data_IF_977424686687
#
_entry.id   IF_977424686687
#
_cell.length_a   1.000
_cell.length_b   1.000
_cell.length_c   1.000
_cell.angle_alpha   90.00
_cell.angle_beta   90.00
_cell.angle_gamma   90.00
#
_symmetry.space_group_name_H-M   'P 1'
#
loop_
_entity.id
_entity.type
_entity.pdbx_description
1 polymer ?
#
# COMPACT_ATOMS: atom_id res chain seq x y z
N UNK A 1 -29.21 6.22 -7.54
CA UNK A 1 -29.17 7.15 -6.67
C UNK A 1 -28.10 7.53 -5.97
N UNK A 2 -28.26 6.39 -4.91
CA UNK A 2 -27.30 6.22 -3.88
C UNK A 2 -25.98 5.85 -4.38
N UNK A 3 -25.19 5.04 -5.54
CA UNK A 3 -24.61 4.78 -6.37
C UNK A 3 -23.64 6.30 -7.15
N UNK A 4 -24.81 6.72 -7.60
CA UNK A 4 -23.88 8.23 -8.25
C UNK A 4 -23.43 9.26 -7.19
N UNK A 5 -23.98 9.27 -5.74
CA UNK A 5 -23.73 10.22 -4.98
C UNK A 5 -22.59 9.46 -4.77
N UNK A 6 -22.43 8.55 -4.16
CA UNK A 6 -21.14 7.84 -3.77
C UNK A 6 -19.98 8.18 -4.52
N UNK A 7 -20.49 7.64 -5.75
CA UNK A 7 -19.11 8.17 -6.85
C UNK A 7 -18.77 9.59 -7.01
N UNK A 8 -20.01 10.73 -6.55
CA UNK A 8 -19.85 12.09 -6.58
C UNK A 8 -18.78 12.59 -5.73
N UNK A 9 -19.18 11.74 -3.88
CA UNK A 9 -18.10 12.17 -3.22
C UNK A 9 -17.25 11.73 -2.86
N UNK A 10 -16.59 11.26 -3.55
CA UNK A 10 -15.73 10.05 -3.67
C UNK A 10 -14.51 10.85 -4.62
N UNK A 11 -15.28 11.51 -5.60
CA UNK A 11 -14.27 12.27 -6.64
C UNK A 11 -13.89 13.95 -5.43
N UNK A 12 -14.77 14.21 -5.35
CA UNK A 12 -14.34 15.81 -4.68
C UNK A 12 -13.31 15.27 -3.55
N UNK A 13 -13.19 13.98 -3.17
CA UNK A 13 -12.34 13.87 -2.20
C UNK A 13 -10.86 13.51 -2.42
N UNK A 14 -10.95 12.68 -3.46
CA UNK A 14 -9.66 12.11 -4.03
C UNK A 14 -9.33 11.96 -5.63
N UNK A 15 -8.33 12.86 -5.86
CA UNK A 15 -8.05 12.63 -7.52
C UNK A 15 -8.23 11.81 -8.05
N UNK A 16 -8.56 11.63 -9.00
CA UNK A 16 -9.11 9.94 -9.60
C UNK A 16 -7.34 9.61 -10.04
N UNK A 17 -6.49 10.79 -10.95
CA UNK A 17 -5.23 10.15 -11.05
C UNK A 17 -4.48 9.44 -10.00
N UNK A 18 -4.91 10.25 -8.69
CA UNK A 18 -4.21 9.76 -7.68
C UNK A 18 -4.46 8.13 -7.60
N UNK A 19 -5.55 8.05 -7.52
CA UNK A 19 -6.25 6.96 -6.49
C UNK A 19 -6.14 5.57 -7.82
N UNK A 20 -6.15 5.78 -9.19
CA UNK A 20 -5.56 5.21 -10.17
C UNK A 20 -4.04 4.51 -10.22
N UNK A 21 -3.44 5.58 -9.71
CA UNK A 21 -1.71 5.31 -9.92
C UNK A 21 -1.61 4.60 -8.70
N UNK A 22 -1.82 5.09 -7.26
CA UNK A 22 -2.24 4.21 -6.40
C UNK A 22 -2.15 2.45 -6.43
N UNK A 23 -3.55 2.24 -7.52
CA UNK A 23 -3.95 1.13 -7.44
C UNK A 23 -2.86 0.25 -8.11
N UNK A 24 -2.75 0.72 -10.06
CA UNK A 24 -1.61 0.44 -10.43
C UNK A 24 -0.56 0.20 -9.99
N UNK A 25 0.29 0.85 -9.28
CA UNK A 25 1.64 0.72 -8.25
C UNK A 25 1.44 -0.75 -7.14
N UNK A 26 0.57 -0.25 -6.28
CA UNK A 26 0.54 -1.59 -5.67
C UNK A 26 0.30 -2.62 -6.50
N UNK A 27 -0.67 -3.19 -7.14
CA UNK A 27 -1.11 -4.43 -7.98
C UNK A 27 0.32 -4.60 -8.20
N UNK A 28 1.01 -3.90 -9.05
CA UNK A 28 2.53 -4.47 -10.04
C UNK A 28 3.31 -4.97 -8.99
N UNK A 29 3.40 -3.94 -8.01
CA UNK A 29 4.02 -4.56 -6.92
C UNK A 29 4.32 -5.96 -6.19
N UNK A 30 2.88 -6.12 -5.96
CA UNK A 30 2.08 -7.45 -5.77
C UNK A 30 2.42 -8.72 -6.10
N UNK A 31 2.14 -8.16 -7.77
CA UNK A 31 2.96 -9.06 -8.66
C UNK A 31 3.98 -9.30 -9.35
N UNK A 32 4.75 -8.75 -8.64
CA UNK A 32 6.05 -8.81 -8.69
C UNK A 32 6.93 -9.63 -7.48
N UNK A 33 6.53 -9.29 -6.42
CA UNK A 33 6.78 -9.73 -5.43
C UNK A 33 6.30 -10.93 -4.56
N UNK A 34 4.90 -11.77 -5.06
CA UNK A 34 4.37 -12.53 -5.09
C UNK A 34 4.90 -13.42 -5.87
N UNK A 35 5.04 -14.64 -6.22
CA UNK A 35 5.20 -15.92 -7.09
C UNK A 35 4.17 -16.94 -7.61
N UNK A 36 4.27 -16.63 -9.01
CA UNK A 36 2.84 -17.35 -9.88
C UNK A 36 1.39 -17.22 -8.95
N UNK A 37 1.13 -16.02 -8.97
CA UNK A 37 -0.27 -15.45 -8.62
C UNK A 37 -0.77 -14.65 -9.15
N UNK A 38 -2.19 -13.98 -9.01
CA UNK A 38 -3.13 -13.26 -9.60
C UNK A 38 -3.39 -12.26 -8.48
N UNK A 39 -3.22 -11.01 -8.88
CA UNK A 39 -4.09 -9.91 -8.08
C UNK A 39 -5.11 -9.17 -8.35
N UNK A 40 -6.04 -9.02 -7.71
CA UNK A 40 -7.23 -8.95 -7.94
C UNK A 40 -7.46 -7.13 -6.73
N UNK A 41 -8.13 -6.56 -7.66
CA UNK A 41 -7.85 -5.09 -7.20
C UNK A 41 -9.63 -4.64 -6.82
N UNK A 42 -10.46 -4.52 -5.82
CA UNK A 42 -11.45 -4.62 -6.04
C UNK A 42 -11.81 -2.74 -6.39
N UNK A 43 -13.21 -2.19 -5.89
CA UNK A 43 -13.09 -0.92 -6.25
C UNK A 43 -12.78 0.02 -5.22
N UNK A 44 -12.35 0.95 -4.71
CA UNK A 44 -11.99 1.38 -4.59
C UNK A 44 -12.98 2.23 -3.09
N UNK A 45 -12.77 2.49 -2.08
CA UNK A 45 -14.09 3.04 -1.05
C UNK A 45 -13.39 3.55 0.20
N UNK A 46 -14.27 4.77 0.81
CA UNK A 46 -13.74 4.92 1.92
C UNK A 46 -14.41 4.37 3.04
N UNK A 47 -13.53 4.89 4.09
CA UNK A 47 -13.67 4.21 5.36
C UNK A 47 -13.81 5.38 6.23
N UNK A 48 -14.71 5.01 7.42
CA UNK A 48 -14.89 6.23 8.49
C UNK A 48 -14.43 5.28 9.96
N UNK A 49 -14.12 4.34 9.85
CA UNK A 49 -14.22 3.32 10.68
C UNK A 49 -12.36 3.19 11.31
N UNK A 50 -12.53 2.86 12.81
CA UNK A 50 -11.05 2.72 13.15
C UNK A 50 -10.61 0.93 13.84
N UNK A 51 -11.44 0.31 12.46
CA UNK A 51 -11.33 -0.93 12.30
C UNK A 51 -10.00 -1.32 11.48
N UNK A 52 -9.20 -2.58 12.38
CA UNK A 52 -7.92 -2.93 11.39
C UNK A 52 -8.48 -4.15 10.70
N UNK A 53 -8.23 -4.50 10.02
CA UNK A 53 -8.14 -5.02 9.04
C UNK A 53 -7.27 -6.14 8.72
N UNK A 54 -6.67 -6.72 10.07
CA UNK A 54 -5.55 -8.10 10.21
C UNK A 54 -4.44 -7.42 10.86
N UNK A 55 -4.09 -8.55 11.81
CA UNK A 55 -3.11 -8.61 13.22
C UNK A 55 -1.79 -7.82 12.35
N UNK A 56 -1.36 -8.22 11.14
CA UNK A 56 -0.39 -6.83 11.05
C UNK A 56 -0.29 -6.23 9.86
N UNK A 57 0.61 -4.97 10.34
CA UNK A 57 0.25 -3.94 9.64
C UNK A 57 1.33 -3.14 9.41
N UNK A 58 1.78 -2.27 7.95
CA UNK A 58 3.48 -1.93 8.14
C UNK A 58 2.33 -0.58 8.16
N UNK A 59 2.82 0.93 8.22
CA UNK A 59 2.78 2.02 8.23
C UNK A 59 4.02 2.92 7.68
N UNK A 60 3.56 3.60 6.78
CA UNK A 60 4.87 5.02 6.58
C UNK A 60 3.53 6.02 6.79
N UNK A 61 5.20 7.34 7.22
CA UNK A 61 4.20 8.40 7.37
C UNK A 61 4.14 9.49 6.01
N UNK A 62 3.74 10.08 5.06
CA UNK A 62 3.32 10.95 3.96
C UNK A 62 3.51 12.32 3.96
N UNK A 63 3.97 13.06 3.54
CA UNK A 63 4.30 14.32 3.86
C UNK A 63 4.86 14.67 2.48
N UNK A 64 3.59 15.78 2.69
CA UNK A 64 4.59 16.81 0.51
C UNK A 64 3.28 17.82 0.85
N UNK A 65 3.28 18.85 -0.44
CA UNK A 65 2.55 19.99 0.04
C UNK A 65 1.03 20.18 -0.15
N UNK A 66 0.64 18.87 -0.79
CA UNK A 66 -0.78 18.58 -0.66
C UNK A 66 -1.11 17.64 0.28
N UNK A 67 -0.42 16.26 0.78
CA UNK A 67 -1.20 15.80 1.96
C UNK A 67 0.24 15.62 2.91
N UNK A 68 -0.56 15.27 4.45
CA UNK A 68 -0.02 15.00 5.40
C UNK A 68 -0.75 13.48 6.19
N UNK A 69 -0.13 12.42 6.01
CA UNK A 69 -0.80 11.72 7.31
C UNK A 69 -0.42 10.37 6.96
N UNK A 70 -0.65 9.45 6.81
CA UNK A 70 -0.30 8.05 6.89
C UNK A 70 -0.95 6.85 5.42
N UNK A 71 0.24 6.06 5.23
CA UNK A 71 0.04 4.52 4.37
C UNK A 71 -0.25 3.66 5.50
N UNK A 72 -0.91 3.05 5.22
CA UNK A 72 -0.84 1.67 5.93
C UNK A 72 -1.29 0.75 5.26
N UNK A 73 -0.49 -0.95 5.19
CA UNK A 73 -1.06 -2.08 4.22
C UNK A 73 -1.11 -3.15 5.67
N UNK A 74 -2.37 -3.96 5.59
CA UNK A 74 -2.93 -4.57 6.70
C UNK A 74 -2.94 -5.84 5.95
N UNK A 75 -2.82 -6.83 6.62
CA UNK A 75 -3.45 -8.05 6.39
C UNK A 75 -3.14 -8.88 7.55
N UNK A 76 -3.80 -10.19 7.35
CA UNK A 76 -3.47 -11.44 8.62
C UNK A 76 -2.26 -12.09 7.90
N UNK A 77 -1.95 -12.61 9.25
CA UNK A 77 -0.71 -13.34 9.94
C UNK A 77 -1.07 -14.66 9.14
N UNK A 78 -1.59 -15.45 9.61
CA UNK A 78 -1.52 -17.23 8.95
C UNK A 78 -1.30 -17.52 7.42
N UNK A 79 -2.25 -16.71 6.55
CA UNK A 79 -2.34 -16.61 4.94
C UNK A 79 -1.12 -16.09 4.87
N UNK A 80 -0.08 -15.09 5.38
CA UNK A 80 0.82 -14.89 4.34
C UNK A 80 1.88 -15.49 5.02
N UNK A 81 2.10 -16.38 6.31
CA UNK A 81 2.99 -17.14 6.34
C UNK A 81 2.98 -18.59 5.44
N UNK A 82 1.46 -18.92 5.28
CA UNK A 82 1.41 -19.88 4.27
C UNK A 82 1.94 -19.85 2.64
N UNK A 83 1.97 -18.33 2.46
CA UNK A 83 2.36 -18.13 1.45
C UNK A 83 4.00 -17.82 1.01
N UNK A 84 4.46 -17.72 2.23
CA UNK A 84 6.18 -17.83 2.92
C UNK A 84 6.61 -19.42 2.59
N UNK A 85 5.69 -20.28 3.12
CA UNK A 85 5.89 -21.36 3.32
C UNK A 85 5.75 -22.55 2.03
N UNK A 86 4.67 -21.85 1.07
CA UNK A 86 5.12 -22.73 -0.19
C UNK A 86 5.45 -21.95 -1.09
N UNK A 87 6.42 -20.99 -0.98
CA UNK A 87 7.62 -20.78 -1.59
C UNK A 87 6.50 -19.52 -3.02
N UNK A 88 5.60 -19.02 -2.50
CA UNK A 88 4.82 -18.22 -3.34
C UNK A 88 5.11 -16.83 -2.79
N UNK A 89 6.36 -16.20 -2.21
CA UNK A 89 7.09 -14.99 -1.92
C UNK A 89 8.56 -14.99 -2.55
N UNK A 90 9.49 -13.73 -2.54
CA UNK A 90 10.65 -13.85 -3.08
C UNK A 90 11.41 -15.02 -1.95
N UNK A 91 11.21 -14.66 -0.36
CA UNK A 91 11.82 -15.56 0.57
C UNK A 91 10.34 -16.89 0.26
N UNK A 92 11.23 -17.84 1.00
CA UNK A 92 10.91 -19.19 0.72
C UNK A 92 11.60 -19.90 2.24
N UNK A 93 10.47 -20.48 3.30
CA UNK A 93 10.94 -20.99 4.29
C UNK A 93 9.65 -21.65 5.15
N UNK A 94 10.22 -23.18 5.90
CA UNK A 94 9.50 -23.93 6.25
C UNK A 94 9.98 -25.08 7.16
N UNK A 95 9.62 -24.55 8.30
CA UNK A 95 8.30 -23.19 8.96
C UNK A 95 8.39 -22.11 8.70
N UNK A 96 7.77 -21.66 8.34
CA UNK A 96 7.71 -19.77 8.15
C UNK A 96 7.76 -18.86 9.54
N UNK A 97 8.32 -18.10 9.74
CA UNK A 97 7.95 -17.23 11.04
C UNK A 97 8.16 -15.86 10.94
N UNK A 98 7.49 -14.88 12.06
CA UNK A 98 7.43 -13.67 11.98
C UNK A 98 8.42 -12.79 11.14
N UNK A 99 9.30 -13.26 11.35
CA UNK A 99 10.49 -12.63 10.79
C UNK A 99 10.78 -11.92 9.10
N UNK A 100 10.03 -13.71 9.08
CA UNK A 100 10.15 -13.70 7.49
C UNK A 100 8.73 -13.10 6.94
N UNK A 101 7.84 -13.21 7.65
CA UNK A 101 6.54 -11.88 6.31
C UNK A 101 6.74 -10.62 7.36
N UNK A 102 7.50 -10.05 8.25
CA UNK A 102 8.00 -8.67 8.26
C UNK A 102 8.47 -8.40 7.12
N UNK A 103 9.51 -9.50 6.70
CA UNK A 103 10.64 -8.88 5.53
C UNK A 103 9.91 -8.43 4.20
N UNK A 104 8.58 -10.07 3.73
CA UNK A 104 7.89 -9.55 2.98
C UNK A 104 7.15 -8.59 3.02
N UNK A 105 6.67 -7.97 3.93
CA UNK A 105 5.46 -6.61 3.71
C UNK A 105 6.60 -5.31 4.06
N UNK A 106 7.67 -5.60 4.78
CA UNK A 106 8.52 -4.11 4.71
C UNK A 106 8.97 -3.87 3.28
N UNK A 107 9.75 -5.28 2.50
CA UNK A 107 9.76 -4.83 1.38
C UNK A 107 8.82 -4.55 0.26
N UNK A 108 7.66 -4.87 0.11
CA UNK A 108 6.58 -4.84 -0.34
C UNK A 108 5.64 -2.96 -0.10
N UNK A 109 5.77 -2.75 1.02
CA UNK A 109 5.41 -1.12 1.75
C UNK A 109 6.83 -0.33 0.87
N UNK A 110 7.81 -0.76 1.45
CA UNK A 110 9.58 0.06 0.57
C UNK A 110 9.24 0.13 -1.02
N UNK A 111 8.51 -0.77 -1.49
CA UNK A 111 8.57 -0.43 -3.19
C UNK A 111 7.29 0.74 -3.31
N UNK A 112 6.52 0.18 -2.76
CA UNK A 112 5.04 1.14 -3.10
C UNK A 112 5.41 2.26 -2.37
N UNK A 113 6.51 2.42 -1.57
CA UNK A 113 6.42 3.94 -1.60
C UNK A 113 7.41 4.52 -2.36
N UNK A 114 8.60 3.81 -2.20
CA UNK A 114 9.41 4.35 -3.79
C UNK A 114 9.16 4.92 -5.12
N UNK A 115 7.75 4.07 -5.39
CA UNK A 115 7.10 4.37 -6.75
C UNK A 115 6.02 5.48 -6.49
N UNK A 116 5.46 5.32 -5.34
CA UNK A 116 4.38 6.28 -4.70
C UNK A 116 5.48 7.59 -4.99
N UNK A 117 6.43 7.51 -4.23
CA UNK A 117 7.01 8.66 -4.33
C UNK A 117 7.69 9.61 -5.55
N UNK A 118 8.29 8.69 -6.56
CA UNK A 118 8.39 9.00 -7.61
C UNK A 118 7.43 9.73 -8.39
N UNK A 119 6.43 8.99 -8.47
CA UNK A 119 4.79 9.47 -9.04
C UNK A 119 4.44 10.69 -8.90
N UNK A 120 4.65 10.85 -7.24
CA UNK A 120 3.28 12.56 -6.69
C UNK A 120 4.13 13.12 -5.99
N UNK A 121 5.69 12.51 -5.57
CA UNK A 121 6.06 13.53 -4.61
C UNK A 121 7.28 14.27 -5.15
N UNK A 122 8.24 14.11 -6.12
CA UNK A 122 9.57 14.00 -6.51
C UNK A 122 10.32 15.59 -6.53
N UNK A 123 9.10 16.29 -6.96
CA UNK A 123 9.61 17.76 -7.34
C UNK A 123 9.60 18.66 -5.96
N UNK A 124 9.79 17.85 -4.71
CA UNK A 124 10.10 18.66 -3.98
C UNK A 124 11.86 17.95 -3.41
N UNK A 125 12.34 19.05 -3.05
CA UNK A 125 14.13 18.90 -2.42
C UNK A 125 14.11 18.17 -1.13
N UNK A 126 14.23 16.98 -1.39
CA UNK A 126 13.87 15.75 -0.10
C UNK A 126 15.48 16.25 0.77
N UNK A 127 14.89 16.70 1.97
CA UNK A 127 15.62 16.55 2.91
C UNK A 127 15.56 15.26 3.25
N UNK A 128 16.94 14.28 2.94
CA UNK A 128 18.08 13.04 2.91
C UNK A 128 17.61 12.86 4.21
N UNK A 129 17.66 13.78 5.23
CA UNK A 129 17.10 13.66 7.09
C UNK A 129 15.61 12.50 7.42
N UNK A 130 15.01 12.54 6.36
CA UNK A 130 13.81 12.17 6.67
C UNK A 130 13.68 11.37 5.82
N UNK A 131 14.57 10.21 5.59
CA UNK A 131 14.28 8.60 4.85
C UNK A 131 13.04 7.87 5.97
N UNK A 132 11.84 8.10 5.75
CA UNK A 132 11.00 7.35 6.35
C UNK A 132 11.21 5.89 5.85
N UNK A 133 11.25 5.02 7.38
CA UNK A 133 11.50 3.97 6.97
C UNK A 133 9.94 3.37 7.75
N UNK A 134 9.80 2.41 6.42
CA UNK A 134 8.21 1.45 7.45
C UNK A 134 8.26 1.04 8.57
N UNK A 135 7.33 1.37 9.21
CA UNK A 135 7.07 0.97 10.87
C UNK A 135 6.04 0.10 10.38
N UNK A 136 6.81 -1.65 10.80
CA UNK A 136 5.67 -2.82 10.75
C UNK A 136 5.37 -3.34 12.28
N UNK A 137 4.02 -3.24 12.73
CA UNK A 137 3.42 -3.79 13.67
C UNK A 137 2.88 -4.83 13.53
N UNK A 138 2.94 -5.80 14.42
CA UNK A 138 2.22 -6.58 14.70
C UNK A 138 1.28 -6.45 16.03
N UNK A 139 0.43 -6.77 15.83
CA UNK A 139 -1.10 -6.53 16.94
C UNK A 139 -2.11 -7.37 17.31
N UNK A 140 -2.39 -7.46 18.13
CA UNK A 140 -3.67 -8.38 18.72
C UNK A 140 -4.53 -7.81 18.75
N UNK A 141 -4.73 -6.84 18.86
CA UNK A 141 -6.03 -5.60 18.60
C UNK A 141 -6.90 -5.55 17.43
N UNK A 142 -7.76 -5.35 17.39
CA UNK A 142 -8.43 -4.92 16.04
C UNK A 142 -8.71 -3.29 15.86
N UNK A 143 -7.88 -2.79 17.01
CA UNK A 143 -8.58 -1.07 17.00
C UNK A 143 -7.45 -0.23 17.06
N UNK A 144 -7.52 0.59 16.25
CA UNK A 144 -6.26 1.73 15.94
C UNK A 144 -7.12 3.20 15.84
N UNK A 145 -6.60 3.96 16.59
CA UNK A 145 -6.73 5.64 16.35
C UNK A 145 -6.15 6.25 16.26
N UNK A 146 -5.72 6.83 14.60
CA UNK A 146 -5.42 7.72 14.73
C UNK A 146 -5.76 9.52 14.76
N UNK A 147 -6.38 9.64 15.24
CA UNK A 147 -6.69 10.99 16.21
C UNK A 147 -7.80 11.86 15.14
N UNK A 148 -8.08 10.83 13.42
CA UNK A 148 -8.90 12.10 12.90
C UNK A 148 -9.78 11.23 12.35
N UNK A 149 -10.99 12.27 12.51
CA UNK A 149 -12.39 11.18 12.05
C UNK A 149 -12.11 11.77 10.27
N UNK A 150 -11.57 11.91 9.59
CA UNK A 150 -11.63 12.18 8.25
C UNK A 150 -11.75 11.16 7.51
N UNK A 151 -12.69 10.75 6.51
CA UNK A 151 -12.61 9.55 5.69
C UNK A 151 -11.43 9.42 5.12
N UNK A 152 -11.30 7.80 5.03
CA UNK A 152 -9.83 7.03 4.83
C UNK A 152 -10.34 6.55 3.60
N UNK A 153 -9.25 6.88 2.18
CA UNK A 153 -9.45 6.25 1.48
C UNK A 153 -8.79 4.36 1.41
N UNK A 154 -9.41 3.63 1.01
CA UNK A 154 -9.14 1.88 1.11
C UNK A 154 -9.06 1.22 -0.16
N UNK A 155 -8.32 0.67 -0.29
CA UNK A 155 -7.90 -0.09 -1.47
C UNK A 155 -8.08 -1.74 -0.89
N UNK A 156 -8.32 -2.73 -1.66
CA UNK A 156 -8.59 -3.97 -1.04
C UNK A 156 -8.34 -4.70 -2.44
N UNK A 157 -7.30 -5.69 -1.92
CA UNK A 157 -6.58 -6.33 -3.00
C UNK A 157 -6.28 -8.07 -2.71
N UNK A 158 -6.80 -9.15 -3.11
CA UNK A 158 -6.64 -10.08 -3.45
C UNK A 158 -5.43 -11.07 -3.98
N UNK A 159 -4.67 -11.47 -3.16
CA UNK A 159 -3.80 -12.69 -4.04
C UNK A 159 -4.13 -13.65 -4.02
N UNK A 160 -3.90 -14.64 -5.56
CA UNK A 160 -4.70 -15.51 -5.27
C UNK A 160 -3.34 -16.46 -6.24
N UNK A 161 -3.81 -17.60 -5.58
CA UNK A 161 -2.69 -18.68 -6.58
C UNK A 161 -3.81 -19.58 -7.04
N UNK A 162 -3.52 -18.99 -8.76
CA UNK A 162 -4.33 -19.81 -9.65
C UNK A 162 -4.20 -21.46 -9.77
N UNK A 163 -3.61 -22.30 -9.26
CA UNK A 163 -3.22 -23.32 -8.66
C UNK A 163 -4.18 -24.31 -7.48
N UNK A 164 -4.79 -23.07 -7.11
CA UNK A 164 -5.82 -23.18 -5.44
C UNK A 164 -5.00 -24.03 -3.99
N UNK A 165 -3.42 -24.14 -4.31
CA UNK A 165 -2.79 -24.88 -3.68
C UNK A 165 -2.59 -24.11 -1.80
N UNK A 166 -2.86 -22.49 -2.40
CA UNK A 166 -3.26 -21.54 -0.99
C UNK A 166 -4.24 -20.97 -0.86
N UNK A 167 -4.52 -20.47 0.00
CA UNK A 167 -5.78 -19.74 0.28
C UNK A 167 -5.66 -18.46 0.11
N UNK A 168 -6.62 -17.78 -0.58
CA UNK A 168 -6.50 -16.10 -1.04
C UNK A 168 -5.93 -15.60 0.15
N UNK A 169 -5.00 -14.65 0.25
CA UNK A 169 -4.43 -13.42 0.39
C UNK A 169 -5.04 -12.25 0.28
N UNK A 170 -5.54 -11.42 1.58
CA UNK A 170 -6.26 -10.41 1.48
C UNK A 170 -5.26 -9.17 1.81
N UNK A 171 -5.07 -8.08 1.45
CA UNK A 171 -3.91 -7.32 1.61
C UNK A 171 -4.65 -5.94 1.35
N UNK A 172 -5.42 -5.23 2.66
CA UNK A 172 -6.03 -3.86 2.64
C UNK A 172 -4.90 -2.39 2.65
N UNK A 173 -5.52 -1.84 1.51
CA UNK A 173 -4.13 -0.28 2.00
C UNK A 173 -4.76 0.73 2.09
N UNK A 174 -4.59 1.69 3.08
CA UNK A 174 -5.23 2.37 3.69
C UNK A 174 -4.68 4.13 3.46
N UNK A 175 -5.32 5.07 3.31
CA UNK A 175 -4.39 6.10 3.60
C UNK A 175 -5.36 7.05 4.10
N UNK A 176 -4.62 7.55 5.39
CA UNK A 176 -5.01 8.57 6.32
C UNK A 176 -4.53 9.34 6.47
N UNK A 177 -5.05 11.00 5.71
CA UNK A 177 -4.91 12.14 5.67
C UNK A 177 -5.46 12.91 6.82
N UNK A 178 -3.84 13.38 7.66
CA UNK A 178 -4.36 13.99 9.01
C UNK A 178 -4.88 15.58 9.46
N UNK A 179 -3.47 15.95 7.96
CA UNK A 179 -3.40 17.73 9.32
C UNK A 179 -3.44 18.81 8.22
N UNK A 180 -3.11 17.76 6.68
CA UNK A 180 -3.18 18.91 5.94
C UNK A 180 -3.83 17.73 4.50
N UNK A 181 -4.95 18.14 3.95
CA UNK A 181 -5.14 17.76 2.40
C UNK A 181 -5.31 18.70 1.65
N UNK A 182 -5.21 18.89 0.95
CA UNK A 182 -5.20 19.96 -0.38
C UNK A 182 -5.11 19.57 -1.85
N UNK A 183 -5.81 18.60 -2.18
CA UNK A 183 -6.32 18.06 -3.22
C UNK A 183 -6.01 18.46 -4.72
N UNK A 184 -6.07 19.87 -4.70
CA UNK A 184 -6.04 21.21 -5.57
C UNK A 184 -4.29 21.38 -5.69
N UNK A 185 -3.77 21.16 -5.07
CA UNK A 185 -2.23 21.22 -5.00
C UNK A 185 -2.12 19.80 -5.63
N UNK A 186 -2.32 18.67 -5.84
CA UNK A 186 -1.91 17.51 -6.46
C UNK A 186 -1.45 17.79 -7.98
N UNK A 187 -0.48 17.33 -8.04
CA UNK A 187 0.28 16.92 -9.57
C UNK A 187 0.76 15.56 -9.48
N UNK A 188 0.33 14.80 -10.49
CA UNK A 188 0.83 13.64 -11.27
C UNK A 188 2.44 14.42 -11.93
N UNK A 189 3.66 13.83 -11.26
CA UNK A 189 4.89 14.16 -12.18
C UNK A 189 4.92 13.64 -13.41
N UNK A 190 5.14 14.17 -14.16
CA UNK A 190 5.65 13.51 -15.45
C UNK A 190 6.50 12.27 -15.63
N UNK A 191 6.01 11.08 -15.37
CA UNK A 191 6.92 10.06 -15.52
C UNK A 191 7.33 10.06 -16.88
N UNK A 192 8.77 10.28 -16.60
CA UNK A 192 9.74 10.07 -18.61
C UNK A 192 9.73 8.70 -18.69
N UNK A 193 8.82 7.41 -19.04
CA UNK A 193 9.04 6.14 -19.60
C UNK A 193 9.95 5.65 -19.84
N UNK A 194 10.68 6.23 -20.61
CA UNK A 194 11.76 5.73 -21.18
C UNK A 194 13.19 5.73 -20.13
N UNK A 195 13.18 6.13 -19.00
CA UNK A 195 14.49 5.93 -18.21
C UNK A 195 14.33 4.54 -16.56
N UNK A 196 13.11 3.74 -17.09
CA UNK A 196 12.85 2.97 -15.49
C UNK A 196 13.61 1.85 -15.72
N UNK A 197 13.78 1.15 -17.08
CA UNK A 197 14.29 0.38 -17.68
C UNK A 197 15.78 0.28 -17.69
N UNK A 198 16.79 1.56 -18.35
CA UNK A 198 18.07 1.40 -18.34
C UNK A 198 18.81 2.10 -17.04
N UNK A 199 18.14 2.27 -15.87
CA UNK A 199 19.08 2.33 -14.90
C UNK A 199 18.79 1.15 -14.07
N UNK A 200 19.24 0.62 -14.24
CA UNK A 200 19.67 -0.72 -13.28
C UNK A 200 20.25 -0.59 -11.56
N UNK A 201 19.99 1.12 -11.31
CA UNK A 201 20.84 1.55 -9.88
C UNK A 201 19.52 0.63 -9.12
N UNK A 202 19.15 -0.44 -8.79
CA UNK A 202 18.94 -0.31 -7.31
C UNK A 202 19.95 -0.86 -6.51
N UNK A 203 20.52 0.06 -5.83
CA UNK A 203 21.31 -0.25 -4.68
C UNK A 203 20.87 -0.61 -3.95
N UNK A 204 20.79 -2.05 -3.35
CA UNK A 204 20.54 -2.85 -2.51
C UNK A 204 21.31 -2.59 -1.32
N UNK A 205 21.15 -1.84 0.01
CA UNK A 205 21.62 -1.86 1.23
C UNK A 205 20.63 -2.77 1.55
#
# INVERSE_FOLDING_TARGET
>A
LGALIAKSIFSFQFPNALVRGIAEITKSTLENQFKDVEVRTEAPYMVRDRLIYGELFTLIPLESNWCRGYMMFQTEEAPLLTYVENGRTHITRDPANFRDINHVMGEVTNLIWGAFKNRFISDEPVDWRQSQVPLIVNHQHRYISFGSEDPQLCLRYTVLDPFGKVAPLVIYQRFVFNLSWAPEKFKENEVLTDNLFESGELELF
#
